data_IF_866062955488
#
_entry.id   IF_866062955488
#
_cell.length_a   1.000
_cell.length_b   1.000
_cell.length_c   1.000
_cell.angle_alpha   90.00
_cell.angle_beta   90.00
_cell.angle_gamma   90.00
#
_symmetry.space_group_name_H-M   'P 1'
#
loop_
_entity.id
_entity.type
_entity.pdbx_description
1 polymer ?
#
# COMPACT_ATOMS: atom_id res chain seq x y z
N UNK A 1 -4.12 -7.29 -19.15
CA UNK A 1 -5.10 -7.58 -18.56
C UNK A 1 -4.79 -7.60 -17.35
N UNK A 2 -5.37 -6.72 -16.34
CA UNK A 2 -4.83 -6.33 -14.46
C UNK A 2 -5.83 -8.16 -14.33
N UNK A 3 -4.74 -8.65 -13.58
CA UNK A 3 -5.62 -9.99 -13.18
C UNK A 3 -5.98 -9.41 -11.52
N UNK A 4 -7.18 -10.22 -11.23
CA UNK A 4 -8.07 -10.04 -9.47
C UNK A 4 -7.37 -9.54 -8.80
N UNK A 5 -7.33 -9.02 -7.47
CA UNK A 5 -6.99 -9.09 -6.37
C UNK A 5 -6.44 -10.56 -6.06
N UNK A 6 -5.17 -10.74 -5.50
CA UNK A 6 -5.79 -12.05 -4.57
C UNK A 6 -5.13 -13.34 -5.43
N UNK A 7 -4.78 -13.62 -6.94
CA UNK A 7 -4.43 -14.45 -7.73
C UNK A 7 -2.99 -14.38 -8.78
N UNK A 8 -2.77 -13.51 -7.94
CA UNK A 8 -1.00 -13.54 -8.43
C UNK A 8 -0.01 -14.32 -8.63
N UNK A 9 0.59 -14.81 -8.85
CA UNK A 9 1.92 -16.15 -8.32
C UNK A 9 2.69 -15.02 -7.34
N UNK A 10 3.05 -15.73 -6.11
CA UNK A 10 3.86 -15.12 -5.21
C UNK A 10 4.55 -14.96 -5.48
N UNK A 11 5.42 -15.17 -6.46
CA UNK A 11 6.69 -14.81 -6.70
C UNK A 11 6.67 -13.23 -7.39
N UNK A 12 5.78 -12.64 -7.72
CA UNK A 12 4.81 -11.30 -8.02
C UNK A 12 5.17 -10.59 -6.93
N UNK A 13 5.12 -10.84 -5.86
CA UNK A 13 4.54 -10.09 -4.45
C UNK A 13 5.38 -10.10 -4.09
N UNK A 14 5.95 -8.92 -3.46
CA UNK A 14 6.91 -8.40 -2.63
C UNK A 14 6.50 -8.01 -1.25
N UNK A 15 7.37 -8.21 -0.10
CA UNK A 15 7.59 -7.70 1.14
C UNK A 15 7.06 -5.61 1.07
N UNK A 16 5.89 -5.63 1.67
CA UNK A 16 4.98 -4.23 1.88
C UNK A 16 6.16 -3.38 2.83
N UNK A 17 6.66 -4.09 4.22
CA UNK A 17 7.73 -3.21 5.21
C UNK A 17 8.46 -3.21 4.73
N UNK A 18 9.23 -4.11 3.66
CA UNK A 18 10.60 -4.12 2.91
C UNK A 18 10.35 -2.60 2.39
N UNK A 19 9.36 -2.40 1.46
CA UNK A 19 8.70 -1.47 0.75
C UNK A 19 8.87 -0.19 1.18
N UNK A 20 7.91 -0.40 2.83
CA UNK A 20 7.39 1.01 3.22
C UNK A 20 9.49 1.39 3.85
N UNK A 21 9.61 0.23 4.74
CA UNK A 21 11.53 0.64 5.22
C UNK A 21 12.44 1.59 4.33
N UNK A 22 12.46 0.99 3.08
CA UNK A 22 13.44 1.02 2.06
C UNK A 22 13.28 1.94 1.06
N UNK A 23 12.06 2.32 0.60
CA UNK A 23 11.66 2.82 -0.42
C UNK A 23 11.18 4.80 0.00
N UNK A 24 10.43 4.16 1.26
CA UNK A 24 9.48 5.09 1.81
C UNK A 24 10.53 6.20 3.34
N UNK A 25 10.81 5.21 3.69
CA UNK A 25 11.76 5.96 5.01
C UNK A 25 10.57 5.32 6.14
N UNK A 26 9.16 4.58 6.21
CA UNK A 26 8.06 4.12 7.48
C UNK A 26 7.99 3.01 8.13
N UNK A 27 7.86 2.80 9.18
CA UNK A 27 8.09 1.90 9.73
C UNK A 27 6.69 1.19 9.07
N UNK A 28 6.43 0.04 8.88
CA UNK A 28 5.18 -1.01 8.08
C UNK A 28 3.80 -0.39 8.92
N UNK A 29 4.17 -0.55 9.89
CA UNK A 29 2.63 -0.66 10.78
C UNK A 29 2.18 1.32 10.17
N UNK A 30 2.96 2.18 9.92
CA UNK A 30 2.37 3.29 9.46
C UNK A 30 2.24 3.36 8.48
N UNK A 31 2.99 2.95 7.52
CA UNK A 31 2.46 3.07 6.10
C UNK A 31 1.45 1.89 5.46
N UNK A 32 0.72 1.05 6.10
CA UNK A 32 -0.09 0.02 5.90
C UNK A 32 -1.30 1.03 6.09
N UNK A 33 -1.60 1.99 7.01
CA UNK A 33 -2.80 2.99 7.14
C UNK A 33 -3.16 3.64 5.89
N UNK A 34 -2.22 3.57 5.12
CA UNK A 34 -2.35 3.81 3.46
C UNK A 34 -2.75 3.25 2.29
N UNK A 35 -2.70 1.71 2.71
CA UNK A 35 -2.96 1.07 1.89
C UNK A 35 -4.57 0.14 1.93
N UNK A 36 -5.05 -0.08 3.18
CA UNK A 36 -6.00 -0.30 3.94
C UNK A 36 -7.15 0.35 3.89
N UNK A 37 -6.98 1.68 3.90
CA UNK A 37 -7.80 3.00 4.60
C UNK A 37 -8.20 2.50 5.77
N UNK A 38 -7.30 1.71 6.79
CA UNK A 38 -7.84 1.36 7.90
C UNK A 38 -7.13 2.42 8.59
N UNK A 39 -7.77 3.32 9.45
CA UNK A 39 -7.21 4.34 10.01
C UNK A 39 -7.86 4.53 11.58
N UNK A 40 -7.25 5.16 12.72
CA UNK A 40 -7.99 5.22 13.89
C UNK A 40 -9.53 6.02 13.33
N UNK A 41 -10.42 6.53 13.58
CA UNK A 41 -11.55 6.75 13.30
C UNK A 41 -11.10 8.91 13.79
N UNK A 42 -11.48 9.74 12.67
CA UNK A 42 -10.97 10.72 12.78
C UNK A 42 -9.55 10.86 12.17
N UNK A 43 -8.71 10.06 11.91
CA UNK A 43 -7.72 10.12 11.06
C UNK A 43 -7.83 9.86 9.53
N UNK A 44 -8.65 9.65 9.01
CA UNK A 44 -8.98 9.82 7.52
C UNK A 44 -8.15 10.74 6.63
N UNK A 45 -7.72 11.67 6.78
CA UNK A 45 -7.57 13.16 6.31
C UNK A 45 -6.16 13.04 6.30
N UNK A 46 -5.41 12.15 7.78
CA UNK A 46 -3.69 12.26 7.53
C UNK A 46 -3.43 10.99 6.76
N UNK A 47 -4.32 10.00 6.95
CA UNK A 47 -3.71 8.89 6.18
C UNK A 47 -4.68 8.64 4.62
N UNK A 48 -4.71 9.17 4.15
CA UNK A 48 -5.82 8.80 2.86
C UNK A 48 -5.17 7.26 2.24
N UNK A 49 -5.80 6.82 1.85
CA UNK A 49 -5.85 5.13 1.44
C UNK A 49 -5.45 5.30 -0.83
N UNK A 50 -4.16 5.19 -0.53
CA UNK A 50 -3.45 5.73 -1.74
C UNK A 50 -3.69 4.05 -2.57
N UNK A 51 -3.88 3.27 -2.26
CA UNK A 51 -3.89 2.03 -2.98
C UNK A 51 -5.36 1.79 -3.82
N UNK A 52 -6.18 2.28 -2.87
CA UNK A 52 -7.40 1.79 -3.75
C UNK A 52 -8.53 3.39 -4.18
N UNK A 53 -8.41 4.33 -3.39
CA UNK A 53 -8.45 5.59 -3.75
C UNK A 53 -8.90 5.69 -5.34
N UNK A 54 -9.51 5.97 -6.11
CA UNK A 54 -10.07 6.26 -7.68
C UNK A 54 -9.02 7.69 -7.68
N UNK A 55 -8.55 8.73 -6.95
CA UNK A 55 -8.19 9.54 -6.59
C UNK A 55 -6.51 9.74 -6.88
N UNK A 56 -5.95 8.22 -6.71
CA UNK A 56 -4.44 8.41 -7.14
C UNK A 56 -4.83 7.65 -8.45
N UNK A 57 -5.61 6.55 -9.01
CA UNK A 57 -5.63 5.79 -10.21
C UNK A 57 -6.69 4.83 -10.14
N UNK A 58 -5.92 3.94 -11.21
CA UNK A 58 -6.11 2.28 -10.70
C UNK A 58 -5.78 1.70 -9.44
N UNK A 59 -6.23 0.87 -8.62
CA UNK A 59 -6.16 0.23 -7.26
C UNK A 59 -5.22 -0.67 -7.77
N UNK A 60 -4.27 -0.45 -6.43
CA UNK A 60 -2.71 -0.97 -6.45
C UNK A 60 -3.01 -2.94 -5.91
N UNK A 61 -2.92 -3.60 -6.24
CA UNK A 61 -2.38 -5.20 -6.16
C UNK A 61 -1.81 -5.31 -4.86
N UNK A 62 -2.32 -4.64 -3.67
CA UNK A 62 -1.67 -5.34 -2.05
C UNK A 62 -3.12 -6.58 -1.29
N UNK A 63 -2.07 -7.45 -1.01
CA UNK A 63 -2.43 -8.50 0.11
C UNK A 63 -2.42 -8.06 1.37
N UNK A 64 -3.56 -8.34 2.27
CA UNK A 64 -3.49 -8.12 3.60
C UNK A 64 -3.97 -6.60 4.05
N UNK A 65 -3.75 -6.20 5.39
CA UNK A 65 -4.41 -4.98 5.66
C UNK A 65 -3.77 -4.62 6.63
N UNK A 66 -4.04 -3.06 7.28
CA UNK A 66 -3.34 -2.63 8.41
C UNK A 66 -3.31 -3.63 10.02
N UNK A 67 -4.01 -4.20 10.10
CA UNK A 67 -5.15 -5.01 11.35
C UNK A 67 -3.59 -6.05 11.65
N UNK A 68 -3.16 -6.32 10.06
CA UNK A 68 -2.03 -7.72 10.44
C UNK A 68 -0.89 -7.03 9.21
N UNK A 69 -0.42 -5.67 9.72
CA UNK A 69 0.45 -5.15 8.38
C UNK A 69 1.47 -5.75 8.18
N UNK A 70 2.13 -7.09 9.39
CA UNK A 70 3.66 -7.90 8.97
C UNK A 70 2.94 -8.79 8.11
N UNK A 71 1.98 -8.86 7.52
CA UNK A 71 1.51 -10.02 6.74
C UNK A 71 1.39 -9.12 5.27
N UNK A 72 1.26 -7.86 5.49
CA UNK A 72 1.25 -7.01 3.71
C UNK A 72 1.84 -7.51 2.95
N UNK A 73 1.39 -7.93 1.56
CA UNK A 73 2.58 -7.96 0.98
C UNK A 73 1.84 -7.04 -0.76
N UNK A 74 2.61 -6.14 -1.59
CA UNK A 74 2.22 -5.68 -2.64
C UNK A 74 2.75 -6.17 -4.01
N UNK A 75 1.90 -6.60 -4.93
CA UNK A 75 3.01 -6.60 -6.27
C UNK A 75 3.92 -6.02 -6.73
N UNK A 76 5.00 -6.06 -7.39
CA UNK A 76 6.46 -5.44 -7.94
C UNK A 76 6.20 -4.95 -8.92
N UNK A 77 5.78 -4.74 -9.67
CA UNK A 77 4.88 -3.77 -10.42
C UNK A 77 4.34 -2.21 -10.08
N UNK A 78 3.39 -2.58 -9.18
CA UNK A 78 2.44 -1.52 -8.43
C UNK A 78 3.76 -0.43 -7.58
N UNK A 79 4.80 -1.36 -6.84
CA UNK A 79 5.59 -0.40 -5.88
C UNK A 79 5.94 0.91 -6.29
N UNK A 80 6.88 1.24 -7.71
CA UNK A 80 6.84 2.62 -7.88
C UNK A 80 5.96 3.33 -8.07
N UNK A 81 4.65 2.61 -8.59
CA UNK A 81 3.51 3.68 -8.56
C UNK A 81 3.16 4.23 -6.43
N UNK A 82 3.41 3.14 -5.80
CA UNK A 82 2.52 3.18 -4.59
C UNK A 82 3.76 4.16 -3.84
N UNK A 83 5.04 4.47 -4.42
CA UNK A 83 5.91 4.84 -3.73
C UNK A 83 5.76 6.22 -4.30
N UNK A 84 5.50 6.67 -5.62
CA UNK A 84 5.39 7.94 -5.99
C UNK A 84 3.81 8.49 -5.39
N UNK A 85 2.54 7.43 -5.21
CA UNK A 85 1.28 8.13 -4.23
C UNK A 85 1.89 8.87 -2.90
N UNK A 86 2.57 7.90 -1.93
CA UNK A 86 3.14 8.59 -0.97
C UNK A 86 3.77 9.73 -1.07
N UNK A 87 4.65 9.95 -1.70
CA UNK A 87 5.61 11.20 -1.97
C UNK A 87 4.47 12.59 -2.53
N UNK A 88 3.57 12.40 -3.09
CA UNK A 88 2.78 13.36 -3.38
C UNK A 88 1.96 13.44 -1.97
N UNK A 89 1.96 12.65 -1.13
CA UNK A 89 1.12 13.07 0.49
C UNK A 89 1.42 13.43 1.68
N UNK A 90 3.10 13.02 1.21
CA UNK A 90 3.56 13.27 2.88
C UNK A 90 5.22 14.08 2.28
N UNK A 91 5.27 14.85 0.29
CA UNK A 91 6.05 15.38 0.33
C UNK A 91 6.11 17.01 0.38
#
# INVERSE_FOLDING_TARGET
>A
MLKPKGTYPEIDLVDFGDVARKRIGMQCQYASRYVSGECPQGYQDEYPDVASDPQFGDELRVEGDAGNYHGIKIHADDVDEFVARMKLVRG
#
